data_IF_876248801572
#
_entry.id   IF_876248801572
#
_cell.length_a   1.000
_cell.length_b   1.000
_cell.length_c   1.000
_cell.angle_alpha   90.00
_cell.angle_beta   90.00
_cell.angle_gamma   90.00
#
_symmetry.space_group_name_H-M   'P 1'
#
loop_
_entity.id
_entity.type
_entity.pdbx_description
1 polymer ?
#
# COMPACT_ATOMS: atom_id res chain seq x y z
N UNK A 1 1.45 20.84 11.10
CA UNK A 1 1.16 19.67 11.19
C UNK A 1 0.32 18.78 12.71
N UNK A 2 -1.25 18.29 12.15
CA UNK A 2 -1.55 17.62 12.95
C UNK A 2 -0.86 16.39 13.50
N UNK A 3 -0.76 16.57 14.71
CA UNK A 3 -0.25 15.33 15.70
C UNK A 3 -1.31 14.08 16.05
N UNK A 4 -0.78 13.15 14.96
CA UNK A 4 -1.92 11.97 14.07
C UNK A 4 -1.55 10.65 15.91
N UNK A 5 -1.15 11.10 16.40
CA UNK A 5 -1.33 9.21 17.44
C UNK A 5 -0.53 7.85 17.03
N UNK A 6 0.67 7.17 17.57
CA UNK A 6 1.13 6.06 17.09
C UNK A 6 -0.17 5.24 17.02
N UNK A 7 -0.37 4.45 15.77
CA UNK A 7 -1.12 3.31 15.78
C UNK A 7 -1.02 2.21 15.42
N UNK A 8 -1.17 0.89 15.55
CA UNK A 8 -0.98 -0.06 14.51
C UNK A 8 -1.24 -0.22 12.97
N UNK A 9 -2.38 0.91 12.65
CA UNK A 9 -2.14 0.67 11.21
C UNK A 9 -1.56 2.29 10.38
N UNK A 10 -1.15 2.86 11.83
CA UNK A 10 -0.75 4.04 11.21
C UNK A 10 0.80 4.75 12.23
N UNK A 11 1.86 4.14 11.45
CA UNK A 11 3.24 4.23 11.89
C UNK A 11 3.60 5.44 11.54
N UNK A 12 4.44 6.12 12.34
CA UNK A 12 5.25 7.26 12.47
C UNK A 12 6.60 7.45 12.14
N UNK A 13 7.45 8.24 11.02
CA UNK A 13 8.89 8.32 10.83
C UNK A 13 9.51 8.63 12.41
N UNK A 14 10.76 8.01 12.46
CA UNK A 14 11.26 9.33 13.79
C UNK A 14 11.79 10.37 13.33
N UNK A 15 11.60 11.26 14.14
CA UNK A 15 12.26 12.34 14.21
C UNK A 15 13.65 12.71 13.97
N UNK A 16 13.75 13.68 13.26
CA UNK A 16 15.53 13.87 12.59
C UNK A 16 16.54 13.76 13.11
N UNK A 17 16.40 14.65 15.15
CA UNK A 17 16.92 14.64 16.46
C UNK A 17 17.33 12.56 16.99
N UNK A 18 16.20 11.95 16.27
CA UNK A 18 16.50 10.12 17.20
C UNK A 18 17.30 9.54 15.64
N UNK A 19 17.71 10.22 14.97
CA UNK A 19 18.36 9.68 13.91
C UNK A 19 20.09 9.88 13.41
N UNK A 20 20.29 10.68 14.27
CA UNK A 20 21.80 11.61 14.54
C UNK A 20 22.97 10.64 14.76
N UNK A 21 22.40 9.46 15.23
CA UNK A 21 23.58 7.89 16.16
C UNK A 21 22.73 6.51 15.82
N UNK A 22 21.47 6.95 15.35
CA UNK A 22 20.92 5.23 14.69
C UNK A 22 20.36 5.00 13.86
N UNK A 23 21.38 4.28 13.15
CA UNK A 23 21.10 3.72 11.67
C UNK A 23 20.13 2.53 11.85
N UNK A 24 19.74 2.21 12.51
CA UNK A 24 18.38 1.19 12.43
C UNK A 24 17.39 1.94 12.53
N UNK A 25 17.37 3.19 13.04
CA UNK A 25 16.36 4.16 12.72
C UNK A 25 16.00 4.82 11.42
N UNK A 26 17.34 4.79 10.66
CA UNK A 26 17.18 5.23 9.39
C UNK A 26 16.69 4.59 8.85
N UNK A 27 16.91 3.41 8.57
CA UNK A 27 16.36 1.76 7.80
C UNK A 27 15.57 1.73 8.26
N UNK A 28 14.42 1.85 9.18
CA UNK A 28 13.20 2.07 9.50
C UNK A 28 12.53 3.25 8.69
N UNK A 29 12.88 4.62 8.64
CA UNK A 29 12.38 5.40 7.75
C UNK A 29 12.63 5.33 6.74
N UNK A 30 13.20 4.74 6.40
CA UNK A 30 13.89 4.24 4.71
C UNK A 30 12.57 3.53 4.00
N UNK A 31 12.31 2.12 5.08
CA UNK A 31 11.36 0.99 4.56
C UNK A 31 9.80 1.64 4.89
N UNK A 32 9.65 2.98 5.77
CA UNK A 32 8.50 3.26 5.83
C UNK A 32 8.01 3.99 4.51
N UNK A 33 9.70 4.75 3.99
CA UNK A 33 9.27 6.09 3.15
C UNK A 33 8.67 5.40 1.77
N UNK A 34 9.56 4.11 1.46
CA UNK A 34 9.40 3.22 0.48
C UNK A 34 7.97 2.46 0.02
N UNK A 35 7.59 2.14 1.16
CA UNK A 35 6.70 1.39 1.26
C UNK A 35 5.20 2.73 0.68
N UNK A 36 5.01 3.86 1.26
CA UNK A 36 4.42 4.84 1.12
C UNK A 36 4.31 5.26 -0.65
N UNK A 37 5.98 5.44 -0.62
CA UNK A 37 5.82 5.86 -2.12
C UNK A 37 5.09 5.00 -3.32
N UNK A 38 5.13 3.42 -3.19
CA UNK A 38 4.67 2.43 -3.11
C UNK A 38 2.50 2.89 -3.75
N UNK A 39 2.28 3.09 -2.66
CA UNK A 39 0.86 3.22 -2.02
C UNK A 39 0.81 4.42 -3.44
N UNK A 40 1.40 5.52 -3.23
CA UNK A 40 1.29 6.87 -3.73
C UNK A 40 1.78 6.57 -5.24
N UNK A 41 2.46 6.04 -5.83
CA UNK A 41 2.94 5.50 -6.86
C UNK A 41 1.38 5.17 -7.74
N UNK A 42 0.65 3.98 -7.09
CA UNK A 42 -0.45 3.17 -7.07
C UNK A 42 -1.60 4.22 -7.41
N UNK A 43 -2.01 5.23 -6.51
CA UNK A 43 -2.66 6.02 -6.31
C UNK A 43 -2.86 7.06 -7.76
N UNK A 44 -1.24 7.47 -7.85
CA UNK A 44 -0.94 8.10 -9.05
C UNK A 44 -1.62 7.69 -10.40
N UNK A 45 -1.50 6.69 -10.50
CA UNK A 45 -1.77 5.71 -11.67
C UNK A 45 -3.13 6.30 -11.74
N UNK A 46 -4.02 5.09 -10.86
CA UNK A 46 -5.65 5.35 -10.78
C UNK A 46 -5.94 7.03 -11.12
N UNK A 47 -5.33 8.06 -10.25
CA UNK A 47 -5.92 9.30 -10.37
C UNK A 47 -5.78 10.10 -11.65
N UNK A 48 -4.24 9.26 -12.81
CA UNK A 48 -4.47 9.84 -14.01
C UNK A 48 -5.57 9.11 -14.93
N UNK A 49 -5.74 8.17 -14.85
CA UNK A 49 -6.59 7.09 -15.62
C UNK A 49 -8.03 7.49 -15.33
N UNK A 50 -8.62 7.22 -13.97
CA UNK A 50 -9.97 7.77 -13.49
C UNK A 50 -10.36 9.27 -12.85
N UNK A 51 -11.43 10.04 -13.51
CA UNK A 51 -11.52 11.02 -13.13
C UNK A 51 -11.72 11.32 -11.71
N UNK A 52 -12.86 10.32 -11.28
CA UNK A 52 -13.24 10.01 -9.54
C UNK A 52 -12.19 10.28 -8.47
N UNK A 53 -11.08 10.09 -8.92
CA UNK A 53 -10.02 10.48 -8.24
C UNK A 53 -9.03 11.49 -8.29
N UNK A 54 -9.56 12.69 -9.05
CA UNK A 54 -9.15 13.67 -9.53
C UNK A 54 -9.38 14.81 -8.26
N UNK A 55 -10.93 14.32 -7.80
CA UNK A 55 -11.35 15.49 -6.81
C UNK A 55 -11.74 14.82 -5.23
N UNK A 56 -12.42 15.70 -4.86
CA UNK A 56 -12.87 15.01 -3.54
C UNK A 56 -14.01 13.91 -3.61
N UNK A 57 -13.82 13.02 -3.01
CA UNK A 57 -15.31 12.12 -2.90
C UNK A 57 -16.59 12.20 -1.99
N UNK A 58 -17.35 12.78 -2.75
CA UNK A 58 -18.44 12.63 -1.36
C UNK A 58 -19.33 11.72 -1.18
N UNK A 59 -18.64 10.71 -0.63
CA UNK A 59 -19.04 9.32 -0.41
C UNK A 59 -18.84 8.99 0.92
N UNK A 60 -19.40 7.67 1.01
CA UNK A 60 -19.03 7.03 2.72
C UNK A 60 -18.35 6.31 2.45
N UNK A 61 -16.95 5.86 3.71
CA UNK A 61 -15.82 5.35 3.65
C UNK A 61 -15.82 3.80 2.76
N UNK A 62 -16.94 3.20 3.08
CA UNK A 62 -17.02 1.96 2.82
C UNK A 62 -17.64 1.94 1.34
N UNK A 63 -17.98 2.58 0.33
CA UNK A 63 -18.47 3.15 -0.83
C UNK A 63 -17.09 3.79 -1.53
N UNK A 64 -16.28 4.27 -1.06
CA UNK A 64 -14.78 5.01 -0.94
C UNK A 64 -13.50 3.03 -1.60
N UNK A 65 -14.04 2.64 -0.57
CA UNK A 65 -13.36 1.46 -0.62
C UNK A 65 -13.47 0.45 -1.69
N UNK A 66 -14.85 0.52 -2.21
CA UNK A 66 -15.46 0.00 -3.35
C UNK A 66 -15.12 0.39 -4.65
N UNK A 67 -14.98 1.66 -4.66
CA UNK A 67 -14.50 2.62 -6.03
C UNK A 67 -13.17 2.26 -6.03
N UNK A 68 -12.59 2.32 -4.95
CA UNK A 68 -10.81 2.08 -5.70
C UNK A 68 -10.84 0.45 -5.84
N UNK A 69 -11.25 -0.48 -5.11
CA UNK A 69 -11.07 -1.50 -5.87
C UNK A 69 -11.89 -1.85 -7.14
N UNK A 70 -12.87 -1.28 -7.80
CA UNK A 70 -13.39 -1.65 -9.19
C UNK A 70 -12.29 -0.87 -9.68
N UNK A 71 -11.92 0.34 -9.35
CA UNK A 71 -10.94 1.24 -10.34
C UNK A 71 -9.76 0.17 -10.44
N UNK A 72 -9.19 -0.25 -9.48
CA UNK A 72 -8.01 -1.23 -9.13
C UNK A 72 -8.07 -2.75 -10.09
N UNK A 73 -9.71 -3.35 -10.41
CA UNK A 73 -9.46 -4.47 -10.94
C UNK A 73 -9.66 -4.16 -12.59
N UNK A 74 -10.62 -2.74 -12.79
CA UNK A 74 -10.92 -2.48 -14.53
C UNK A 74 -9.36 -1.69 -14.88
N UNK A 75 -8.33 -1.47 -14.26
CA UNK A 75 -7.23 -0.77 -14.42
C UNK A 75 -6.20 -2.22 -15.30
N UNK A 76 -6.02 -3.33 -13.90
CA UNK A 76 -5.94 -4.81 -14.06
C UNK A 76 -5.94 -5.06 -15.34
N UNK A 77 -7.92 -5.80 -15.37
CA UNK A 77 -8.37 -6.24 -16.91
C UNK A 77 -7.77 -5.45 -18.26
N UNK A 78 -7.85 -3.69 -18.07
CA UNK A 78 -7.23 -3.21 -19.13
C UNK A 78 -5.96 -3.42 -19.72
N UNK A 79 -4.77 -3.48 -18.70
CA UNK A 79 -3.72 -3.48 -18.58
C UNK A 79 -3.41 -5.05 -19.59
N UNK A 80 -3.93 -5.85 -19.25
CA UNK A 80 -3.97 -7.03 -19.98
C UNK A 80 -4.38 -7.30 -21.34
N UNK A 81 -5.68 -6.54 -21.50
CA UNK A 81 -6.15 -6.85 -22.68
C UNK A 81 -5.23 -6.20 -23.84
N UNK A 82 -4.79 -4.62 -23.20
CA UNK A 82 -3.94 -3.49 -24.29
C UNK A 82 -2.85 -4.38 -24.07
N UNK A 83 -2.08 -5.42 -23.36
CA UNK A 83 -0.85 -6.23 -23.50
C UNK A 83 -1.49 -7.12 -24.96
N UNK A 84 -2.17 -7.72 -24.69
CA UNK A 84 -2.97 -8.97 -25.40
C UNK A 84 -2.47 -8.33 -27.06
N UNK A 85 -2.49 -6.97 -27.38
CA UNK A 85 -2.70 -6.59 -28.78
C UNK A 85 -1.00 -6.39 -29.03
N UNK A 86 -0.11 -6.29 -28.16
CA UNK A 86 1.64 -6.49 -28.32
C UNK A 86 1.87 -7.73 -28.37
N UNK A 87 1.10 -9.12 -27.69
CA UNK A 87 2.20 -10.24 -27.57
C UNK A 87 1.67 -11.21 -28.45
N UNK A 88 2.11 -11.16 -30.05
CA UNK A 88 1.77 -11.84 -30.88
C UNK A 88 3.37 -12.27 -31.08
N UNK A 89 4.65 -12.03 -30.12
CA UNK A 89 5.75 -12.28 -30.58
C UNK A 89 6.61 -12.35 -29.49
N UNK A 90 6.62 -13.04 -28.18
CA UNK A 90 7.04 -13.10 -27.34
C UNK A 90 6.74 -14.73 -26.66
N UNK A 91 7.50 -16.22 -27.54
CA UNK A 91 7.50 -17.46 -26.41
C UNK A 91 7.98 -16.77 -24.88
N UNK A 92 7.24 -17.48 -23.47
CA UNK A 92 7.61 -17.92 -22.48
C UNK A 92 7.76 -19.26 -22.31
N UNK A 93 8.65 -19.94 -22.43
CA UNK A 93 7.90 -21.40 -21.62
C UNK A 93 8.57 -21.31 -20.22
N UNK A 94 6.66 -21.19 -19.43
CA UNK A 94 7.27 -21.39 -17.74
C UNK A 94 6.28 -20.96 -17.65
N UNK A 95 4.65 -22.16 -17.71
CA UNK A 95 3.20 -21.71 -17.20
C UNK A 95 4.06 -22.91 -15.64
N UNK A 96 3.70 -21.80 -14.56
CA UNK A 96 3.82 -22.50 -13.20
C UNK A 96 2.87 -21.94 -12.79
N UNK A 97 1.85 -22.54 -12.91
CA UNK A 97 0.36 -23.00 -12.10
C UNK A 97 0.73 -22.38 -10.59
N UNK A 98 -0.20 -21.39 -10.10
CA UNK A 98 -0.14 -21.17 -8.43
C UNK A 98 -1.36 -20.67 -8.64
N UNK A 99 -2.63 -20.86 -8.29
CA UNK A 99 -3.52 -20.47 -7.76
C UNK A 99 -3.26 -20.44 -6.36
N UNK A 100 -2.86 -19.18 -6.15
CA UNK A 100 -3.10 -18.77 -4.69
C UNK A 100 -4.41 -17.51 -4.12
N UNK A 101 -5.47 -18.22 -3.96
CA UNK A 101 -6.03 -18.03 -3.16
C UNK A 101 -5.90 -17.02 -2.18
N UNK A 102 -5.65 -15.32 -1.54
CA UNK A 102 -5.16 -15.14 -0.36
C UNK A 102 -5.83 -14.15 -0.40
N UNK A 103 -7.22 -13.98 0.53
CA UNK A 103 -7.89 -13.74 0.93
C UNK A 103 -8.45 -14.22 2.17
N UNK A 104 -7.95 -13.85 3.24
CA UNK A 104 -8.36 -15.17 4.48
C UNK A 104 -8.10 -14.07 6.16
N UNK A 105 -8.37 -13.50 6.21
CA UNK A 105 -8.95 -13.74 8.19
C UNK A 105 -7.93 -12.34 8.78
N UNK A 106 -8.65 -11.20 7.99
CA UNK A 106 -8.85 -9.96 9.31
C UNK A 106 -9.62 -10.16 10.64
N UNK A 107 -8.87 -11.04 11.60
CA UNK A 107 -9.12 -11.22 13.20
C UNK A 107 -9.40 -10.16 13.83
N UNK A 108 -10.18 -9.48 13.70
CA UNK A 108 -10.41 -8.61 15.05
C UNK A 108 -9.36 -8.70 16.13
N UNK A 109 -8.51 -7.67 15.65
CA UNK A 109 -7.27 -7.17 16.63
C UNK A 109 -7.92 -6.20 17.73
N UNK A 110 -7.79 -6.52 19.20
CA UNK A 110 -8.52 -5.63 20.37
C UNK A 110 -7.75 -4.31 20.21
N UNK A 111 -7.81 -3.65 20.87
CA UNK A 111 -7.72 -2.23 21.17
C UNK A 111 -6.45 -1.89 22.12
N UNK A 112 -5.65 -2.92 21.74
CA UNK A 112 -4.28 -2.75 22.80
C UNK A 112 -3.49 -1.38 21.96
N UNK A 113 -3.97 -0.17 22.60
CA UNK A 113 -2.90 1.25 22.17
C UNK A 113 -1.53 1.33 22.55
N UNK A 114 -0.82 1.58 22.08
CA UNK A 114 0.82 1.85 21.94
C UNK A 114 2.16 0.69 21.98
N UNK A 115 1.80 -0.21 23.10
CA UNK A 115 3.05 -1.67 22.62
C UNK A 115 3.36 -2.51 21.62
N UNK A 116 2.11 -2.88 20.81
CA UNK A 116 2.29 -3.67 19.34
C UNK A 116 2.66 -2.80 18.46
N UNK A 117 2.09 -0.83 18.49
CA UNK A 117 2.95 -0.24 17.30
C UNK A 117 4.54 0.02 17.53
N UNK A 118 4.50 -0.12 18.82
CA UNK A 118 6.19 0.29 19.40
C UNK A 118 6.34 -1.10 18.43
N UNK A 119 6.34 -2.18 18.94
CA UNK A 119 6.89 -3.66 18.45
C UNK A 119 6.96 -3.91 17.33
N UNK A 120 5.75 -3.26 16.89
CA UNK A 120 5.44 -3.75 14.84
C UNK A 120 6.91 -2.47 14.44
N UNK A 121 7.46 -1.35 14.68
CA UNK A 121 8.08 -0.46 14.38
C UNK A 121 9.07 -0.82 14.51
N UNK A 122 9.64 -1.51 15.60
CA UNK A 122 11.31 -1.96 16.37
C UNK A 122 11.76 -3.21 15.40
N UNK A 123 10.50 -3.97 15.18
CA UNK A 123 11.01 -5.50 14.20
C UNK A 123 11.52 -4.63 13.12
N UNK A 124 10.83 -3.46 12.30
CA UNK A 124 11.35 -2.98 10.82
C UNK A 124 12.46 -2.57 10.66
N UNK A 125 13.26 -2.38 11.89
CA UNK A 125 14.93 -1.85 12.06
C UNK A 125 16.14 -2.71 11.95
N UNK A 126 15.45 -4.27 11.73
CA UNK A 126 16.62 -5.11 11.40
C UNK A 126 16.50 -5.09 10.02
#
# INVERSE_FOLDING_TARGET
MRHFLLKRYLLKPYSKAKLVNNDSNKVFNYRLSRARRTVENAFGILRARFRVFQGPMQVQPDMANKIVQAAYCLHNYLRIENSHDFDENFENPDAQNGSQSVMSDIATVGRNFCQDAIAIREKFKE
#
